data_IF_759696811823
#
_entry.id   IF_759696811823
#
_cell.length_a   1.000
_cell.length_b   1.000
_cell.length_c   1.000
_cell.angle_alpha   90.00
_cell.angle_beta   90.00
_cell.angle_gamma   90.00
#
_symmetry.space_group_name_H-M   'P 1'
#
loop_
_entity.id
_entity.type
_entity.pdbx_description
1 polymer ?
#
# COMPACT_ATOMS: atom_id res chain seq x y z
N UNK A 1 32.09 -64.34 -29.92
CA UNK A 1 30.54 -63.56 -29.62
C UNK A 1 30.62 -62.47 -29.75
N UNK A 2 30.20 -61.81 -31.08
CA UNK A 2 30.06 -60.10 -31.09
C UNK A 2 29.04 -59.25 -30.46
N UNK A 3 28.92 -58.71 -29.61
CA UNK A 3 28.19 -57.93 -28.57
C UNK A 3 27.76 -56.56 -29.21
N UNK A 4 26.70 -56.76 -29.99
CA UNK A 4 25.88 -55.49 -30.59
C UNK A 4 25.57 -54.53 -29.56
N UNK A 5 26.36 -53.14 -29.87
CA UNK A 5 26.03 -52.42 -29.07
C UNK A 5 24.71 -51.15 -29.66
N UNK A 6 23.73 -51.04 -28.85
CA UNK A 6 22.59 -50.57 -29.40
C UNK A 6 22.68 -48.98 -29.37
N UNK A 7 22.68 -48.33 -30.54
CA UNK A 7 22.62 -46.57 -29.54
C UNK A 7 21.80 -45.98 -29.14
N UNK A 8 22.27 -45.54 -28.31
CA UNK A 8 21.19 -44.64 -27.15
C UNK A 8 20.59 -43.40 -27.56
N UNK A 9 19.59 -43.05 -28.63
CA UNK A 9 19.22 -41.81 -28.64
C UNK A 9 19.17 -41.26 -27.91
N UNK A 10 20.07 -39.68 -28.26
CA UNK A 10 20.12 -38.84 -27.14
C UNK A 10 19.05 -37.85 -27.34
N UNK A 11 18.34 -37.77 -26.49
CA UNK A 11 17.18 -37.01 -26.07
C UNK A 11 17.52 -35.26 -26.82
N UNK A 12 16.57 -35.28 -27.79
CA UNK A 12 16.93 -33.33 -28.53
C UNK A 12 16.50 -32.49 -27.22
N UNK A 13 17.36 -31.98 -26.38
CA UNK A 13 17.54 -30.87 -25.70
C UNK A 13 16.80 -29.69 -25.88
N UNK A 14 15.48 -29.55 -26.00
CA UNK A 14 14.41 -28.20 -26.05
C UNK A 14 15.10 -27.33 -25.17
N UNK A 15 15.72 -26.09 -25.71
CA UNK A 15 16.54 -25.44 -24.72
C UNK A 15 14.72 -24.66 -24.31
N UNK A 16 14.99 -23.79 -22.91
CA UNK A 16 13.90 -23.63 -22.40
C UNK A 16 13.42 -22.32 -23.02
N UNK A 17 12.15 -21.27 -23.12
CA UNK A 17 11.70 -20.09 -23.80
C UNK A 17 12.31 -19.14 -22.90
N UNK A 18 12.83 -17.84 -23.93
CA UNK A 18 13.24 -16.96 -23.33
C UNK A 18 12.56 -16.43 -22.04
N UNK A 19 12.45 -16.02 -21.13
CA UNK A 19 11.68 -15.67 -19.88
C UNK A 19 12.04 -13.74 -20.29
N UNK A 20 10.70 -13.54 -21.17
CA UNK A 20 10.68 -11.91 -21.38
C UNK A 20 11.21 -11.45 -19.85
N UNK A 21 12.22 -10.31 -19.53
CA UNK A 21 12.16 -10.01 -18.38
C UNK A 21 11.24 -8.43 -18.25
N UNK A 22 10.41 -8.53 -17.57
CA UNK A 22 9.18 -7.82 -17.07
C UNK A 22 10.12 -6.19 -16.75
N UNK A 23 9.63 -5.06 -16.99
CA UNK A 23 9.98 -4.13 -17.16
C UNK A 23 10.38 -3.88 -15.08
N UNK A 24 11.08 -3.36 -14.84
CA UNK A 24 11.07 -2.82 -13.66
C UNK A 24 10.22 -1.76 -13.13
N UNK A 25 9.69 -2.00 -11.91
CA UNK A 25 8.82 -1.08 -12.16
C UNK A 25 9.65 -0.14 -11.36
N UNK A 26 9.24 1.68 -11.64
CA UNK A 26 9.48 2.50 -11.47
C UNK A 26 9.47 2.78 -9.71
N UNK A 27 10.07 3.61 -8.83
CA UNK A 27 9.93 3.51 -7.25
C UNK A 27 8.88 4.92 -7.52
N UNK A 28 7.74 4.47 -7.03
CA UNK A 28 6.74 6.03 -6.75
C UNK A 28 6.62 6.41 -4.99
N UNK A 29 7.47 6.65 -4.40
CA UNK A 29 6.79 7.05 -2.89
C UNK A 29 5.32 7.46 -2.67
N UNK A 30 5.08 8.29 -3.71
CA UNK A 30 3.79 9.04 -3.19
C UNK A 30 2.79 8.01 -2.88
N UNK A 31 2.23 7.18 -4.24
CA UNK A 31 1.35 6.26 -4.53
C UNK A 31 1.59 5.05 -3.36
N UNK A 32 2.70 5.10 -2.01
CA UNK A 32 2.85 4.04 -1.28
C UNK A 32 1.38 4.04 -0.76
N UNK A 33 0.59 2.89 -0.52
CA UNK A 33 -0.27 2.62 -0.12
C UNK A 33 0.03 3.08 1.94
N UNK A 34 0.84 2.98 2.67
CA UNK A 34 1.33 3.81 3.90
C UNK A 34 1.59 5.53 3.74
N UNK A 35 1.91 5.69 2.36
CA UNK A 35 2.08 7.51 2.20
C UNK A 35 0.33 8.24 2.30
N UNK A 36 0.47 7.56 1.27
CA UNK A 36 -1.69 8.42 0.99
C UNK A 36 -2.42 7.85 2.28
N UNK A 37 -2.27 6.50 3.27
CA UNK A 37 -3.02 6.63 3.91
C UNK A 37 -2.79 7.47 4.78
N UNK A 38 -1.40 8.05 5.31
CA UNK A 38 -0.96 9.22 6.35
C UNK A 38 -1.73 10.39 6.03
N UNK A 39 -1.60 10.71 4.45
CA UNK A 39 -2.14 11.96 3.99
C UNK A 39 -3.48 12.45 4.45
N UNK A 40 -4.41 10.91 4.12
CA UNK A 40 -5.55 11.11 4.42
C UNK A 40 -5.97 11.20 5.74
N UNK A 41 -5.56 10.56 6.72
CA UNK A 41 -5.40 10.63 7.95
C UNK A 41 -4.86 11.90 8.48
N UNK A 42 -4.63 12.71 7.88
CA UNK A 42 -3.53 13.84 8.67
C UNK A 42 -5.03 14.96 8.26
N UNK A 43 -5.40 14.75 6.60
CA UNK A 43 -6.05 15.73 6.43
C UNK A 43 -7.82 15.57 7.16
N UNK A 44 -7.84 14.13 7.60
CA UNK A 44 -9.19 13.92 8.58
C UNK A 44 -10.26 13.38 7.31
N UNK A 45 -9.55 12.79 6.34
CA UNK A 45 -10.70 12.45 5.26
C UNK A 45 -10.86 10.53 5.75
N UNK A 46 -11.65 10.47 4.55
CA UNK A 46 -12.13 8.82 4.95
C UNK A 46 -10.97 8.19 4.60
N UNK A 47 -10.54 6.85 5.23
CA UNK A 47 -9.41 5.88 4.88
C UNK A 47 -9.67 4.74 4.76
N UNK A 48 -8.86 3.59 3.97
CA UNK A 48 -8.72 2.49 4.34
C UNK A 48 -7.53 1.89 5.34
N UNK A 49 -7.94 1.21 6.71
CA UNK A 49 -6.60 0.92 7.82
C UNK A 49 -6.00 -0.06 7.23
N UNK A 50 -4.68 -0.49 7.88
CA UNK A 50 -4.14 -1.24 7.55
C UNK A 50 -4.19 -2.65 7.10
N UNK A 51 -5.47 -3.37 8.23
CA UNK A 51 -6.65 -4.22 8.05
C UNK A 51 -7.95 -4.14 7.54
N UNK A 52 -7.82 -3.28 6.44
CA UNK A 52 -8.92 -3.26 5.50
C UNK A 52 -9.98 -2.53 6.29
N UNK A 53 -9.91 -1.79 7.27
CA UNK A 53 -11.22 -1.43 7.57
C UNK A 53 -11.45 -0.04 7.16
N UNK A 54 -12.35 0.26 7.00
CA UNK A 54 -13.25 1.82 6.41
C UNK A 54 -12.76 2.65 7.91
N UNK A 55 -11.88 4.02 7.42
CA UNK A 55 -12.35 4.68 9.21
C UNK A 55 -12.78 6.31 8.24
N UNK A 56 -14.20 6.41 9.15
CA UNK A 56 -14.19 7.97 8.67
C UNK A 56 -14.04 9.34 9.07
N UNK A 57 -14.84 10.12 8.09
CA UNK A 57 -13.55 11.29 8.39
C UNK A 57 -13.76 12.14 9.71
N UNK A 58 -12.69 12.53 10.03
CA UNK A 58 -12.78 13.45 10.91
C UNK A 58 -13.73 14.24 10.79
N UNK A 59 -14.39 14.54 11.86
CA UNK A 59 -15.57 15.84 11.80
C UNK A 59 -15.55 16.16 13.39
N UNK A 60 -15.24 17.28 13.02
CA UNK A 60 -15.20 19.05 13.97
C UNK A 60 -17.08 18.48 14.70
N UNK A 61 -16.90 18.38 16.12
CA UNK A 61 -17.98 18.43 16.07
C UNK A 61 -18.25 19.89 16.95
N UNK A 62 -19.78 20.39 16.36
CA UNK A 62 -20.61 21.91 17.39
C UNK A 62 -20.16 21.66 18.36
N UNK A 63 -19.31 21.84 19.46
CA UNK A 63 -19.88 21.52 20.70
C UNK A 63 -20.26 23.40 20.75
N UNK A 64 -20.96 23.59 21.60
CA UNK A 64 -21.26 25.21 22.09
C UNK A 64 -19.73 25.34 23.09
N UNK A 65 -18.91 25.85 22.70
CA UNK A 65 -17.65 26.67 23.28
C UNK A 65 -18.03 27.54 24.07
N UNK A 66 -19.29 28.11 24.69
CA UNK A 66 -20.06 28.87 25.66
C UNK A 66 -20.24 28.25 27.37
N UNK A 67 -20.83 26.86 27.05
CA UNK A 67 -20.50 26.25 28.46
C UNK A 67 -19.12 25.05 28.22
N UNK A 68 -18.07 25.67 27.53
CA UNK A 68 -17.31 24.53 28.01
C UNK A 68 -16.71 24.14 29.21
N UNK A 69 -16.32 22.98 30.01
CA UNK A 69 -15.64 22.86 31.02
C UNK A 69 -14.12 23.46 31.37
N UNK A 70 -13.35 24.11 29.83
CA UNK A 70 -12.19 23.76 29.91
C UNK A 70 -12.21 25.83 30.21
N UNK A 71 -13.36 26.22 29.74
CA UNK A 71 -13.68 27.87 29.89
C UNK A 71 -12.52 28.57 28.49
N UNK A 72 -12.16 27.46 27.69
CA UNK A 72 -11.50 27.81 26.83
C UNK A 72 -12.01 29.91 25.75
N UNK A 73 -12.57 29.92 26.24
CA UNK A 73 -13.61 31.16 25.57
C UNK A 73 -12.63 32.43 26.79
N UNK A 74 -12.26 31.96 27.56
CA UNK A 74 -11.22 32.90 28.71
C UNK A 74 -10.31 32.91 28.14
N UNK A 75 -9.66 32.23 27.88
CA UNK A 75 -8.23 31.72 28.24
C UNK A 75 -7.45 32.06 26.78
N UNK A 76 -8.39 32.03 25.42
CA UNK A 76 -8.09 32.41 23.85
C UNK A 76 -8.60 33.01 23.64
N UNK A 77 -7.76 34.62 24.04
CA UNK A 77 -9.10 35.80 22.65
C UNK A 77 -8.40 35.75 21.17
N UNK A 78 -9.59 35.65 20.59
CA UNK A 78 -9.54 35.72 18.97
C UNK A 78 -8.77 36.61 18.32
N UNK A 79 -7.49 36.42 18.33
CA UNK A 79 -6.50 37.64 17.20
C UNK A 79 -6.55 36.95 16.18
#
# INVERSE_FOLDING_TARGET
>A
MPVETTPHKRASYRSPPKKHSSRKKTRNPEKWKRNVRKLLKSEGKEYVSATGRVVAPKKVHSHSCLKCRFKCSEKFTEE
#
